data_IF_171885323869
#
_entry.id   IF_171885323869
#
_cell.length_a   1.000
_cell.length_b   1.000
_cell.length_c   1.000
_cell.angle_alpha   90.00
_cell.angle_beta   90.00
_cell.angle_gamma   90.00
#
_symmetry.space_group_name_H-M   'P 1'
#
loop_
_entity.id
_entity.type
_entity.pdbx_description
1 polymer ?
#
# COMPACT_ATOMS: atom_id res chain seq x y z
N UNK A 1 -16.67 -16.15 13.21
CA UNK A 1 -16.36 -14.67 13.66
C UNK A 1 -14.92 -14.58 12.67
N UNK A 2 -15.20 -13.67 11.59
CA UNK A 2 -14.01 -13.32 11.21
C UNK A 2 -13.58 -12.54 12.02
N UNK A 3 -12.12 -12.82 12.35
CA UNK A 3 -11.02 -12.18 13.25
C UNK A 3 -10.80 -10.80 12.91
N UNK A 4 -11.03 -9.49 13.54
CA UNK A 4 -10.50 -8.20 13.42
C UNK A 4 -8.96 -8.27 13.44
N UNK A 5 -8.63 -8.31 12.40
CA UNK A 5 -6.75 -8.53 12.52
C UNK A 5 -6.35 -6.95 13.05
N UNK A 6 -7.11 -5.85 12.15
CA UNK A 6 -6.67 -4.27 12.86
C UNK A 6 -7.82 -3.93 13.55
N UNK A 7 -7.52 -2.58 14.44
CA UNK A 7 -8.73 -1.63 14.69
C UNK A 7 -8.73 -0.98 13.42
N UNK A 8 -10.14 -0.30 13.30
CA UNK A 8 -10.48 0.41 12.29
C UNK A 8 -9.83 1.23 11.74
N UNK A 9 -9.40 2.29 13.72
CA UNK A 9 -8.21 3.49 12.97
C UNK A 9 -6.82 2.68 12.05
N UNK A 10 -6.24 1.94 12.90
CA UNK A 10 -5.26 1.18 12.40
C UNK A 10 -5.00 0.76 10.83
N UNK A 11 -6.67 0.65 10.46
CA UNK A 11 -6.76 -0.12 9.01
C UNK A 11 -6.65 1.03 8.24
N UNK A 12 -7.47 2.63 8.32
CA UNK A 12 -7.14 3.02 7.66
C UNK A 12 -6.09 4.01 7.58
N UNK A 13 -5.23 4.20 8.39
CA UNK A 13 -3.54 4.82 8.54
C UNK A 13 -2.97 3.66 7.53
N UNK A 14 -3.23 2.81 7.67
CA UNK A 14 -2.75 1.33 6.90
C UNK A 14 -2.44 1.81 5.40
N UNK A 15 -3.96 1.74 5.14
CA UNK A 15 -4.40 2.33 3.91
C UNK A 15 -3.89 3.37 3.02
N UNK A 16 -4.21 4.72 3.59
CA UNK A 16 -3.78 5.89 3.88
C UNK A 16 -2.25 5.62 3.32
N UNK A 17 -1.18 5.34 3.89
CA UNK A 17 0.17 5.33 4.30
C UNK A 17 0.52 4.40 2.81
N UNK A 18 0.13 3.10 2.48
CA UNK A 18 0.10 2.67 1.30
C UNK A 18 0.19 3.04 -0.03
N UNK A 19 -1.42 3.91 0.00
CA UNK A 19 -2.05 4.95 -1.07
C UNK A 19 -0.38 5.69 -1.49
N UNK A 20 -0.13 6.57 -0.10
CA UNK A 20 0.71 8.19 -0.05
C UNK A 20 2.14 7.44 -1.26
N UNK A 21 2.46 6.24 -0.75
CA UNK A 21 3.97 5.67 -1.30
C UNK A 21 3.97 5.22 -2.32
N UNK A 22 3.10 4.37 -2.51
CA UNK A 22 2.61 4.27 -3.97
C UNK A 22 2.83 5.12 -5.19
N UNK A 23 1.84 6.48 -4.51
CA UNK A 23 1.59 7.76 -5.60
C UNK A 23 3.36 8.37 -5.65
N UNK A 24 4.06 8.54 -4.29
CA UNK A 24 5.31 8.89 -4.10
C UNK A 24 6.17 8.08 -5.00
N UNK A 25 6.32 7.07 -4.98
CA UNK A 25 6.79 6.38 -6.39
C UNK A 25 6.25 6.34 -7.60
N UNK A 26 5.57 7.16 -8.01
CA UNK A 26 5.09 7.46 -9.50
C UNK A 26 4.23 6.05 -9.65
N UNK A 27 3.86 4.73 -9.13
CA UNK A 27 3.33 3.43 -9.48
C UNK A 27 1.28 3.81 -9.42
N UNK A 28 1.21 4.92 -8.59
CA UNK A 28 -0.63 5.17 -8.56
C UNK A 28 -0.26 6.85 -8.77
N UNK A 29 -1.07 7.52 -10.22
CA UNK A 29 -1.44 8.66 -10.85
C UNK A 29 -2.38 9.33 -9.83
N UNK A 30 -2.44 10.96 -9.63
CA UNK A 30 -3.38 11.35 -8.62
C UNK A 30 -4.84 10.64 -8.73
N UNK A 31 -5.37 10.49 -9.78
CA UNK A 31 -7.31 10.35 -10.26
C UNK A 31 -7.27 8.47 -9.83
N UNK A 32 -6.08 8.23 -9.54
CA UNK A 32 -5.95 6.61 -9.13
C UNK A 32 -5.65 6.22 -7.67
N UNK A 33 -5.37 6.62 -6.54
CA UNK A 33 -5.46 6.93 -5.60
C UNK A 33 -6.43 6.68 -4.67
N UNK A 34 -7.74 7.43 -5.91
CA UNK A 34 -9.10 7.15 -4.64
C UNK A 34 -9.95 5.88 -5.15
N UNK A 35 -9.51 5.77 -5.97
CA UNK A 35 -10.05 4.45 -6.73
C UNK A 35 -9.50 3.51 -6.29
N UNK A 36 -7.77 3.22 -5.53
CA UNK A 36 -7.32 2.12 -4.92
C UNK A 36 -7.68 1.78 -3.71
N UNK A 37 -7.35 3.45 -3.04
CA UNK A 37 -8.11 3.40 -1.64
C UNK A 37 -9.84 2.59 -1.44
N UNK A 38 -10.51 3.08 -2.09
CA UNK A 38 -11.83 2.58 -2.34
C UNK A 38 -11.59 0.90 -2.39
N UNK A 39 -11.20 0.28 -2.88
CA UNK A 39 -10.75 -1.21 -3.56
C UNK A 39 -10.51 -1.52 -1.89
N UNK A 40 -9.00 -1.32 -1.39
CA UNK A 40 -8.80 -1.70 -0.34
C UNK A 40 -9.75 -1.30 1.05
N UNK A 41 -10.66 -0.51 0.98
CA UNK A 41 -11.32 -0.17 2.34
C UNK A 41 -12.99 -1.55 2.12
N UNK A 42 -12.96 -2.53 0.89
CA UNK A 42 -13.91 -3.11 0.74
C UNK A 42 -12.98 -4.68 0.82
N UNK A 43 -11.82 -4.47 1.79
CA UNK A 43 -11.15 -6.06 1.70
C UNK A 43 -11.67 -6.71 2.72
N UNK A 44 -11.82 -7.83 3.08
CA UNK A 44 -11.29 -8.29 4.63
C UNK A 44 -10.02 -8.19 4.96
N UNK A 45 -10.61 -7.89 6.47
CA UNK A 45 -8.79 -8.26 7.19
C UNK A 45 -7.54 -8.56 6.66
N UNK A 46 -7.47 -9.94 6.51
CA UNK A 46 -6.59 -11.36 6.03
C UNK A 46 -6.34 -10.47 4.68
N UNK A 47 -7.28 -9.89 3.32
CA UNK A 47 -6.54 -9.59 2.39
C UNK A 47 -6.18 -8.84 2.14
N UNK A 48 -6.58 -7.91 3.23
CA UNK A 48 -5.96 -6.24 3.15
C UNK A 48 -4.36 -6.36 3.64
N UNK A 49 -4.14 -6.74 4.86
CA UNK A 49 -3.22 -7.59 5.47
C UNK A 49 -1.90 -8.12 4.54
N UNK A 50 -2.25 -9.27 3.45
CA UNK A 50 -1.59 -9.54 2.05
C UNK A 50 -1.46 -8.24 0.91
N UNK A 51 -2.55 -7.77 0.67
CA UNK A 51 -2.15 -6.43 -0.18
C UNK A 51 -0.71 -5.60 0.25
N UNK A 52 -1.03 -4.98 1.56
CA UNK A 52 -0.42 -4.03 2.34
C UNK A 52 1.33 -4.99 2.36
N UNK A 53 1.47 -6.11 2.64
CA UNK A 53 2.49 -6.72 2.70
C UNK A 53 3.12 -6.77 1.41
N UNK A 54 2.85 -6.99 0.21
CA UNK A 54 2.98 -7.17 -1.15
C UNK A 54 3.13 -5.71 -1.75
N UNK A 55 2.28 -4.72 -1.06
CA UNK A 55 2.67 -3.34 -1.63
C UNK A 55 4.20 -3.23 -1.06
N UNK A 56 4.54 -3.19 -0.18
CA UNK A 56 5.92 -3.28 0.91
C UNK A 56 7.01 -3.54 0.25
N UNK A 57 6.80 -4.94 -0.20
CA UNK A 57 7.80 -5.80 -1.12
C UNK A 57 7.95 -5.16 -2.61
N UNK A 58 6.75 -4.62 -2.86
CA UNK A 58 7.35 -4.05 -4.30
C UNK A 58 7.66 -2.56 -3.81
N UNK A 59 7.56 -1.76 -2.45
CA UNK A 59 8.54 -0.74 -2.72
C UNK A 59 9.48 -0.31 -2.31
N UNK A 60 9.71 -1.84 -1.85
CA UNK A 60 11.55 -2.01 -0.95
C UNK A 60 12.47 -2.30 -2.39
N UNK A 61 11.51 -3.16 -3.09
CA UNK A 61 12.39 -3.25 -4.27
C UNK A 61 12.56 -2.38 -5.27
N UNK A 62 11.53 -1.31 -5.31
CA UNK A 62 11.53 -0.22 -6.29
C UNK A 62 13.09 1.07 -5.42
N UNK A 63 12.91 0.73 -4.05
CA UNK A 63 14.01 1.79 -3.94
C UNK A 63 15.62 1.18 -4.05
N UNK A 64 15.48 -0.27 -3.56
CA UNK A 64 16.69 -0.93 -4.01
C UNK A 64 16.83 -0.18 -5.43
N UNK A 65 16.01 -0.73 -6.16
CA UNK A 65 16.60 -0.50 -7.65
C UNK A 65 17.27 1.25 -7.85
N UNK A 66 16.17 1.86 -7.58
CA UNK A 66 16.72 3.07 -7.97
C UNK A 66 18.23 3.37 -6.87
N UNK A 67 18.11 3.15 -5.98
CA UNK A 67 19.66 3.14 -5.16
C UNK A 67 20.75 2.94 -6.19
N UNK A 68 20.82 1.07 -6.28
CA UNK A 68 21.51 0.86 -7.31
C UNK A 68 21.77 1.63 -8.39
N UNK A 69 20.42 2.41 -9.49
CA UNK A 69 20.73 2.89 -10.48
C UNK A 69 21.00 4.60 -10.74
N UNK A 70 21.08 5.36 -9.59
CA UNK A 70 21.32 6.42 -9.06
C UNK A 70 23.09 6.73 -8.66
N UNK A 71 23.54 5.51 -8.37
CA UNK A 71 25.40 5.74 -8.34
C UNK A 71 26.23 5.89 -9.58
N UNK A 72 26.28 5.85 -10.83
CA UNK A 72 26.28 6.03 -11.71
C UNK A 72 26.48 7.59 -12.27
#
# INVERSE_FOLDING_TARGET
MEQMIFPPTIRDVAIVTTCSNLAWCGVLGPGEVAGYMQRLCRLSDIKLALTLIESRVQLDDYLTCLAYHGRN
#
